data_IF_018225441916
#
_entry.id   IF_018225441916
#
_cell.length_a   1.000
_cell.length_b   1.000
_cell.length_c   1.000
_cell.angle_alpha   90.00
_cell.angle_beta   90.00
_cell.angle_gamma   90.00
#
_symmetry.space_group_name_H-M   'P 1'
#
loop_
_entity.id
_entity.type
_entity.pdbx_description
1 polymer ?
#
# COMPACT_ATOMS: atom_id res chain seq x y z
N UNK A 1 -17.32 15.20 -2.25
CA UNK A 1 -15.70 15.72 -2.19
C UNK A 1 -15.41 16.14 -0.49
N UNK A 2 -14.84 15.13 -0.31
CA UNK A 2 -14.02 14.75 1.15
C UNK A 2 -13.33 15.71 1.05
N UNK A 3 -12.91 16.81 2.34
CA UNK A 3 -12.15 17.80 2.35
C UNK A 3 -10.56 17.04 3.04
N UNK A 4 -10.04 16.39 2.87
CA UNK A 4 -8.78 15.42 3.02
C UNK A 4 -7.74 15.13 1.89
N UNK A 5 -6.89 16.54 1.96
CA UNK A 5 -5.78 15.54 1.12
C UNK A 5 -4.85 14.97 1.26
N UNK A 6 -4.37 13.95 0.71
CA UNK A 6 -3.37 13.27 0.83
C UNK A 6 -1.89 14.22 0.97
N UNK A 7 -1.05 14.55 1.97
CA UNK A 7 -0.11 15.35 1.80
C UNK A 7 1.27 14.20 2.06
N UNK A 8 0.99 12.69 2.16
CA UNK A 8 2.42 11.78 2.18
C UNK A 8 1.42 10.32 2.68
N UNK A 9 2.18 9.26 1.77
CA UNK A 9 2.21 8.34 2.10
C UNK A 9 3.43 7.49 2.23
N UNK A 10 3.52 6.36 2.80
CA UNK A 10 4.62 5.30 2.81
C UNK A 10 4.38 3.78 2.61
N UNK A 11 5.02 3.19 1.81
CA UNK A 11 4.53 1.61 1.83
C UNK A 11 5.98 0.84 1.92
N UNK A 12 5.48 -0.07 3.08
CA UNK A 12 7.17 -0.48 3.52
C UNK A 12 6.85 -1.90 3.72
N UNK A 13 7.90 -2.99 3.71
CA UNK A 13 7.56 -4.06 3.78
C UNK A 13 7.54 -4.70 5.89
N UNK A 14 6.73 -5.27 6.54
CA UNK A 14 7.02 -5.98 7.66
C UNK A 14 7.71 -6.91 7.74
N UNK A 15 9.18 -6.28 8.72
CA UNK A 15 9.68 -7.33 8.78
C UNK A 15 9.52 -8.68 9.73
N UNK A 16 9.68 -9.59 9.04
CA UNK A 16 9.45 -10.93 9.36
C UNK A 16 8.17 -11.43 9.54
N UNK A 17 7.23 -10.50 8.57
CA UNK A 17 6.03 -11.26 8.35
C UNK A 17 5.85 -10.86 6.61
N UNK A 18 4.83 -11.96 6.14
CA UNK A 18 4.48 -11.52 4.79
C UNK A 18 3.18 -10.23 4.56
N UNK A 19 4.00 -9.49 4.88
CA UNK A 19 2.42 -8.25 5.03
C UNK A 19 3.30 -6.88 4.55
N UNK A 20 2.92 -5.99 3.84
CA UNK A 20 3.19 -4.09 3.51
C UNK A 20 2.61 -3.42 4.33
N UNK A 21 2.78 -2.41 5.16
CA UNK A 21 2.81 -1.63 5.43
C UNK A 21 1.98 -0.38 4.56
N UNK A 22 1.04 0.17 5.12
CA UNK A 22 0.73 1.43 4.48
C UNK A 22 0.08 2.29 5.38
N UNK A 23 1.01 3.28 5.29
CA UNK A 23 1.10 4.70 6.38
C UNK A 23 0.36 6.25 5.10
N UNK A 24 -0.15 6.79 5.55
CA UNK A 24 -1.75 7.72 4.44
C UNK A 24 -1.35 8.74 5.46
N UNK A 25 -0.90 10.04 5.20
CA UNK A 25 -0.92 11.30 6.23
C UNK A 25 -1.47 12.59 5.37
N UNK A 26 -2.64 12.80 5.95
CA UNK A 26 -3.52 13.88 5.52
C UNK A 26 -3.27 15.03 6.37
N UNK A 27 -3.63 16.42 5.04
CA UNK A 27 -3.43 17.72 5.48
C UNK A 27 -4.31 17.94 6.42
N UNK A 28 -5.71 17.30 7.70
CA UNK A 28 -5.73 18.03 8.69
C UNK A 28 -5.37 17.26 9.47
N UNK A 29 -4.50 16.26 9.46
CA UNK A 29 -3.62 15.30 10.44
C UNK A 29 -4.19 14.32 11.14
N UNK A 30 -4.89 13.85 10.12
CA UNK A 30 -5.41 12.55 10.11
C UNK A 30 -4.62 11.32 9.91
N UNK A 31 -3.87 10.14 10.18
CA UNK A 31 -3.22 8.98 9.76
C UNK A 31 -3.97 8.01 9.34
N UNK A 32 -3.87 7.08 8.22
CA UNK A 32 -4.38 5.64 8.41
C UNK A 32 -3.45 4.96 8.03
N UNK A 33 -3.26 3.68 8.71
CA UNK A 33 -2.70 2.55 8.64
C UNK A 33 -3.41 1.43 8.21
N UNK A 34 -3.12 0.73 7.26
CA UNK A 34 -3.65 -0.52 6.52
C UNK A 34 -2.21 -1.28 6.40
N UNK A 35 -2.83 -2.62 5.86
CA UNK A 35 -1.77 -3.90 7.03
C UNK A 35 -2.19 -4.49 4.94
N UNK A 36 -1.38 -4.68 4.24
CA UNK A 36 -1.74 -5.83 2.88
C UNK A 36 -1.05 -6.78 3.25
N UNK A 37 -1.51 -7.75 3.32
CA UNK A 37 -0.81 -9.52 3.11
C UNK A 37 -1.05 -9.69 1.66
N UNK A 38 0.68 -10.23 1.77
CA UNK A 38 1.18 -10.81 0.31
C UNK A 38 1.58 -12.16 0.41
N UNK A 39 1.65 -13.04 -0.74
CA UNK A 39 2.05 -14.65 -0.66
C UNK A 39 3.46 -14.58 -1.58
N UNK A 40 4.55 -14.68 -0.75
CA UNK A 40 5.65 -15.06 -1.54
C UNK A 40 5.56 -16.45 -2.57
N UNK A 41 4.99 -17.20 -2.19
CA UNK A 41 5.14 -18.35 -3.44
C UNK A 41 3.59 -17.71 -4.70
N UNK A 42 2.93 -17.30 -4.56
CA UNK A 42 2.30 -16.40 -5.91
C UNK A 42 2.89 -15.25 -6.18
N UNK A 43 3.31 -14.60 -5.41
CA UNK A 43 3.37 -13.46 -6.13
C UNK A 43 2.33 -12.37 -5.86
N UNK A 44 1.39 -12.63 -5.08
CA UNK A 44 0.46 -11.62 -5.57
C UNK A 44 0.17 -11.02 -3.84
N UNK A 45 -0.62 -10.04 -3.58
CA UNK A 45 -1.29 -9.51 -2.23
C UNK A 45 -2.69 -9.40 -2.29
N UNK A 46 -3.54 -9.03 -1.88
CA UNK A 46 -4.41 -8.64 -1.49
C UNK A 46 -5.36 -7.67 -0.41
N UNK A 47 -5.60 -6.42 -1.19
CA UNK A 47 -5.91 -5.33 -0.32
C UNK A 47 -7.29 -4.88 -1.01
N UNK A 48 -8.43 -5.58 0.18
CA UNK A 48 -9.73 -5.18 -0.12
C UNK A 48 -10.07 -3.67 0.12
N UNK A 49 -9.21 -3.12 0.99
CA UNK A 49 -9.75 -1.35 1.34
C UNK A 49 -9.61 -0.28 0.12
N UNK A 50 -9.05 -1.44 -1.03
CA UNK A 50 -8.32 -0.39 -2.01
C UNK A 50 -9.59 0.79 -2.78
N UNK A 51 -10.72 -0.22 -2.52
CA UNK A 51 -12.01 0.60 -3.06
C UNK A 51 -12.78 1.60 -1.82
N UNK A 52 -12.32 1.43 -0.24
CA UNK A 52 -12.45 2.37 0.45
C UNK A 52 -11.10 3.90 0.04
N UNK A 53 -10.05 3.52 -0.30
CA UNK A 53 -9.23 4.53 -0.43
C UNK A 53 -9.59 5.05 -2.10
N UNK A 54 -9.93 4.65 -2.68
CA UNK A 54 -10.97 5.44 -4.08
C UNK A 54 -11.73 6.52 -3.64
N UNK A 55 -12.39 5.78 -2.67
CA UNK A 55 -13.66 6.77 -2.07
C UNK A 55 -13.23 7.82 -1.73
N UNK A 56 -12.76 7.58 -0.52
CA UNK A 56 -12.07 8.68 0.72
C UNK A 56 -10.66 9.57 -0.22
N UNK A 57 -9.98 9.11 -0.70
CA UNK A 57 -8.93 9.84 -1.48
C UNK A 57 -9.00 10.09 -3.10
N UNK A 58 -9.48 9.79 -3.91
CA UNK A 58 -9.94 9.56 -4.74
C UNK A 58 -9.09 8.32 -5.48
N UNK A 59 -9.80 7.84 -6.82
CA UNK A 59 -8.96 7.24 -8.03
C UNK A 59 -7.37 7.38 -8.36
N UNK A 60 -7.44 8.65 -8.47
CA UNK A 60 -5.95 9.27 -8.67
C UNK A 60 -5.00 8.11 -7.57
N UNK A 61 -4.94 8.72 -6.63
CA UNK A 61 -4.57 7.84 -5.56
C UNK A 61 -4.48 6.40 -4.90
N UNK A 62 -5.48 6.03 -5.12
CA UNK A 62 -5.58 4.53 -4.95
C UNK A 62 -4.77 3.85 -6.30
N UNK A 63 -5.03 4.01 -7.74
CA UNK A 63 -3.73 4.02 -8.71
C UNK A 63 -2.34 4.17 -8.66
N UNK A 64 -2.41 5.55 -8.02
CA UNK A 64 0.02 5.19 -7.26
C UNK A 64 -0.38 4.89 -6.15
N UNK A 65 -1.44 4.12 -5.46
CA UNK A 65 -1.04 3.30 -3.94
C UNK A 65 -0.73 2.04 -4.55
N UNK A 66 -1.73 1.71 -5.92
CA UNK A 66 -1.47 0.22 -6.38
C UNK A 66 -0.33 0.30 -7.13
N UNK A 67 0.55 0.80 -7.47
CA UNK A 67 1.48 0.60 -8.35
C UNK A 67 2.51 1.03 -7.41
N UNK A 68 2.82 1.35 -6.51
CA UNK A 68 3.80 1.33 -5.36
C UNK A 68 3.69 -0.04 -4.47
N UNK A 69 2.10 -0.25 -4.41
CA UNK A 69 2.79 -2.15 -3.88
C UNK A 69 3.05 -2.98 -4.87
N UNK A 70 2.59 -3.05 -6.11
CA UNK A 70 2.96 -3.67 -7.39
C UNK A 70 4.56 -3.73 -7.08
N UNK A 71 5.22 -2.10 -7.02
CA UNK A 71 6.51 -2.62 -7.07
C UNK A 71 7.21 -2.74 -5.74
N UNK A 72 6.87 -2.39 -4.91
CA UNK A 72 7.23 -3.22 -3.55
C UNK A 72 7.39 -4.45 -3.74
N UNK A 73 6.21 -5.31 -4.34
CA UNK A 73 5.71 -6.62 -3.74
C UNK A 73 7.26 -7.15 -5.05
N UNK A 74 7.31 -6.54 -5.80
CA UNK A 74 8.17 -7.19 -7.17
C UNK A 74 10.14 -6.86 -6.97
N UNK A 75 9.83 -6.02 -5.53
CA UNK A 75 11.14 -5.98 -4.91
C UNK A 75 11.33 -6.89 -3.92
N UNK A 76 10.50 -6.96 -2.91
CA UNK A 76 10.48 -8.13 -2.14
C UNK A 76 10.73 -9.38 -2.70
N UNK A 77 10.13 -9.79 -3.64
CA UNK A 77 10.17 -11.07 -4.36
C UNK A 77 11.39 -11.51 -5.19
N UNK A 78 12.41 -9.98 -5.55
CA UNK A 78 13.21 -10.16 -6.25
C UNK A 78 14.62 -10.39 -5.44
N UNK A 79 14.61 -9.80 -4.10
CA UNK A 79 15.33 -10.55 -2.58
C UNK A 79 15.28 -11.25 -2.22
N UNK A 80 14.52 -12.07 -2.51
CA UNK A 80 13.44 -13.55 -2.04
C UNK A 80 14.50 -14.55 -2.89
N UNK A 81 14.79 -14.50 -4.30
CA UNK A 81 14.97 -15.06 -4.76
C UNK A 81 16.67 -15.30 -4.97
N UNK A 82 17.43 -16.17 -4.43
CA UNK A 82 19.06 -16.69 -4.58
C UNK A 82 19.42 -16.60 -6.20
N UNK A 83 20.29 -15.53 -6.41
CA UNK A 83 20.68 -15.63 -8.42
C UNK A 83 21.66 -17.34 -8.39
#
# INVERSE_FOLDING_TARGET
MSEYEVVDFQVEPVEGDDQMAITINSSDGNTWEYGVPYSRSTGRYSFEEIGLIEVDFGDEFAEQLTERLDALLEEILKESLPG
#
